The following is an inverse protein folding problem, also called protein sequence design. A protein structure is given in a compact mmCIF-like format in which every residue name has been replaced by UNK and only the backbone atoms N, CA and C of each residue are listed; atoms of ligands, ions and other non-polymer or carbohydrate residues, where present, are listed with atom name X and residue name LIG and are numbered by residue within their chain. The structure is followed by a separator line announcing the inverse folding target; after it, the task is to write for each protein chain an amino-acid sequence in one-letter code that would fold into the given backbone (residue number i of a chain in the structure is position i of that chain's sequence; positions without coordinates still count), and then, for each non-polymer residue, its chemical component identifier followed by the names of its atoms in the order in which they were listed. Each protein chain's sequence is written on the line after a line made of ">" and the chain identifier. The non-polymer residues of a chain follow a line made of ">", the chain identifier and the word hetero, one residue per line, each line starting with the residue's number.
data_IF_299403707620
#
_entry.id   IF_299403707620
#
_cell.length_a   1.000
_cell.length_b   1.000
_cell.length_c   1.000
_cell.angle_alpha   90.00
_cell.angle_beta   90.00
_cell.angle_gamma   90.00
#
_symmetry.space_group_name_H-M   'P 1'
#
loop_
_entity.id
_entity.type
_entity.pdbx_description
1 polymer ?
#
# COMPACT_ATOMS: atom_id res chain seq x y z
N UNK A 1 -43.16 29.74 40.70
CA UNK A 1 -41.90 30.18 41.02
C UNK A 1 -40.73 30.58 40.01
N UNK A 2 -40.26 31.70 39.93
CA UNK A 2 -39.58 32.11 38.93
C UNK A 2 -38.15 32.35 39.82
N UNK A 3 -36.96 31.42 39.52
CA UNK A 3 -35.69 31.76 40.23
C UNK A 3 -34.98 32.37 38.87
N UNK A 4 -34.20 33.67 39.56
CA UNK A 4 -33.56 34.51 38.72
C UNK A 4 -32.06 34.03 38.91
N UNK A 5 -31.72 33.98 37.10
CA UNK A 5 -30.37 33.77 36.93
C UNK A 5 -29.38 35.12 37.41
N UNK A 6 -28.83 35.19 38.18
CA UNK A 6 -28.01 36.61 38.64
C UNK A 6 -26.26 35.89 37.04
N UNK A 7 -26.51 36.89 36.38
CA UNK A 7 -24.83 37.56 35.84
C UNK A 7 -23.98 37.98 36.47
N UNK A 8 -22.77 37.29 36.88
CA UNK A 8 -21.39 38.36 37.13
C UNK A 8 -20.86 38.23 36.16
N UNK A 9 -20.07 39.96 36.35
CA UNK A 9 -19.31 40.39 34.85
C UNK A 9 -18.11 40.34 35.12
N UNK A 10 -16.96 39.84 34.06
CA UNK A 10 -15.89 38.92 34.12
C UNK A 10 -15.04 41.27 33.81
N UNK A 11 -14.14 40.93 34.62
CA UNK A 11 -12.90 42.16 34.77
C UNK A 11 -11.67 42.01 33.89
N UNK A 12 -12.03 42.91 32.97
CA UNK A 12 -10.82 43.05 32.14
C UNK A 12 -9.67 43.19 32.88
N UNK A 13 -8.18 42.79 33.50
CA UNK A 13 -6.94 43.03 33.49
C UNK A 13 -6.27 43.48 32.71
N UNK A 14 -6.01 44.52 32.48
CA UNK A 14 -4.78 45.20 31.41
C UNK A 14 -4.02 44.84 32.44
N UNK A 15 -2.62 44.28 31.30
CA UNK A 15 -0.79 44.57 31.74
C UNK A 15 -0.26 45.17 31.27
N UNK A 16 0.00 46.19 31.52
CA UNK A 16 1.63 47.11 31.03
C UNK A 16 2.98 46.67 30.61
N UNK A 17 2.97 46.35 30.26
CA UNK A 17 4.41 45.97 29.43
C UNK A 17 5.50 47.18 29.66
N UNK A 18 6.62 47.27 30.45
CA UNK A 18 7.54 47.67 30.40
C UNK A 18 8.99 47.26 30.06
N UNK A 19 9.35 47.57 29.09
CA UNK A 19 10.41 47.25 28.16
C UNK A 19 11.77 47.44 29.11
N UNK A 20 12.41 46.34 30.04
CA UNK A 20 14.04 46.16 30.02
C UNK A 20 14.91 45.34 29.31
N UNK A 21 15.64 46.32 28.71
CA UNK A 21 16.62 45.69 28.47
C UNK A 21 17.70 45.35 29.16
N UNK A 22 18.45 44.36 29.59
CA UNK A 22 19.86 43.84 29.95
C UNK A 22 20.17 42.51 29.68
N UNK A 23 21.54 42.96 28.46
CA UNK A 23 22.74 41.80 27.65
C UNK A 23 22.88 41.45 28.68
N UNK A 24 23.17 40.18 29.06
CA UNK A 24 23.97 39.24 29.33
C UNK A 24 24.95 38.52 28.51
N UNK A 25 26.26 39.05 28.80
CA UNK A 25 27.70 38.28 27.79
C UNK A 25 27.76 37.11 27.78
N UNK A 26 27.12 35.94 27.68
CA UNK A 26 27.84 34.72 28.03
C UNK A 26 29.35 34.16 26.87
N UNK A 27 30.02 33.90 27.29
CA UNK A 27 31.03 33.58 26.48
C UNK A 27 31.01 32.05 26.07
N UNK A 28 31.18 31.97 24.65
CA UNK A 28 31.46 30.66 23.67
C UNK A 28 32.38 30.16 24.06
N UNK A 29 32.94 29.06 24.35
CA UNK A 29 34.26 28.47 24.30
C UNK A 29 34.36 28.10 22.33
N UNK A 30 35.48 27.76 21.34
CA UNK A 30 35.90 27.19 20.68
C UNK A 30 35.77 26.09 20.55
N UNK A 31 35.36 25.64 19.25
CA UNK A 31 34.97 23.70 19.01
C UNK A 31 36.36 23.31 19.34
N UNK A 32 36.97 22.04 19.16
CA UNK A 32 38.14 21.57 18.89
C UNK A 32 38.21 20.85 17.23
N UNK A 33 39.82 21.25 16.78
CA UNK A 33 39.76 20.80 16.01
C UNK A 33 39.65 19.44 15.43
N UNK A 34 39.45 18.75 14.33
CA UNK A 34 39.21 17.68 13.85
C UNK A 34 40.50 16.53 13.77
N UNK A 35 40.55 15.32 14.32
CA UNK A 35 41.63 14.44 13.56
C UNK A 35 41.75 14.20 12.46
N UNK A 36 42.87 13.69 11.64
CA UNK A 36 43.14 13.79 10.60
C UNK A 36 43.27 11.84 10.46
N UNK A 37 42.80 11.20 9.70
CA UNK A 37 42.27 9.98 9.57
C UNK A 37 42.67 9.52 7.98
N UNK A 38 43.92 9.17 8.11
CA UNK A 38 44.64 8.88 6.74
C UNK A 38 43.97 8.09 5.84
N UNK A 39 43.68 8.07 4.58
CA UNK A 39 43.12 7.36 3.83
C UNK A 39 44.19 6.44 2.72
N UNK A 40 43.98 5.38 2.47
CA UNK A 40 44.65 4.77 1.53
C UNK A 40 44.37 4.94 -0.04
N UNK A 41 45.58 5.55 -0.62
CA UNK A 41 45.49 5.57 -1.90
C UNK A 41 45.23 4.64 -2.95
N UNK A 42 44.45 4.42 -4.20
CA UNK A 42 44.53 3.14 -4.91
C UNK A 42 44.88 4.37 -6.04
N UNK A 43 46.07 3.63 -7.43
CA UNK A 43 46.25 4.32 -8.09
C UNK A 43 45.26 5.09 -9.30
N UNK A 44 45.13 5.68 -9.36
CA UNK A 44 43.92 6.37 -10.08
C UNK A 44 44.14 5.66 -11.94
N UNK A 45 45.20 5.17 -12.42
CA UNK A 45 45.54 4.89 -13.58
C UNK A 45 45.21 3.39 -14.09
N UNK A 46 44.52 2.88 -12.79
CA UNK A 46 43.89 1.32 -13.30
C UNK A 46 42.45 1.53 -13.75
N UNK A 47 42.20 2.48 -13.04
CA UNK A 47 40.62 2.84 -13.21
C UNK A 47 39.74 3.18 -14.69
N UNK A 48 41.00 4.17 -15.53
CA UNK A 48 40.77 4.78 -16.22
C UNK A 48 40.70 4.30 -17.74
N UNK A 49 41.47 2.96 -17.79
CA UNK A 49 41.40 1.82 -18.68
C UNK A 49 40.68 1.19 -18.75
N UNK A 50 40.03 0.66 -17.34
CA UNK A 50 38.63 -0.06 -17.70
C UNK A 50 37.96 0.56 -18.01
N UNK A 51 37.64 2.06 -17.58
CA UNK A 51 36.02 2.62 -18.21
C UNK A 51 36.55 2.76 -19.86
N UNK A 52 37.77 2.61 -20.09
CA UNK A 52 37.60 2.92 -22.32
C UNK A 52 37.23 1.45 -22.20
N UNK A 53 37.95 0.48 -21.51
CA UNK A 53 37.51 -0.93 -22.10
C UNK A 53 35.61 -1.20 -22.37
N UNK A 54 35.47 -0.57 -21.32
CA UNK A 54 33.86 -0.47 -21.53
C UNK A 54 33.40 0.06 -22.33
N UNK A 55 33.38 1.18 -22.68
CA UNK A 55 33.22 2.56 -23.87
C UNK A 55 33.28 1.70 -25.03
N UNK A 56 33.90 0.68 -24.85
CA UNK A 56 34.22 0.31 -26.65
C UNK A 56 33.68 -1.06 -27.17
N UNK A 57 33.23 -1.65 -25.69
CA UNK A 57 32.41 -2.89 -26.06
C UNK A 57 30.86 -2.85 -26.23
N UNK A 58 30.52 -1.70 -25.45
CA UNK A 58 29.33 -1.27 -25.35
C UNK A 58 28.99 -0.65 -26.78
N UNK A 59 29.54 -0.13 -27.34
CA UNK A 59 29.69 0.38 -28.84
C UNK A 59 29.53 -0.31 -29.94
N UNK A 60 30.03 -1.95 -29.96
CA UNK A 60 29.87 -2.58 -30.84
C UNK A 60 28.42 -3.66 -30.29
N UNK A 61 28.28 -3.88 -29.26
CA UNK A 61 26.99 -4.20 -28.91
C UNK A 61 25.57 -3.38 -29.55
N UNK A 62 25.23 -2.11 -29.76
CA UNK A 62 24.48 -1.68 -29.34
C UNK A 62 24.35 -1.67 -31.33
N UNK A 63 25.44 -1.35 -32.31
CA UNK A 63 25.23 -1.59 -33.50
C UNK A 63 24.59 -2.47 -34.18
N UNK A 64 25.00 -3.92 -33.48
CA UNK A 64 24.73 -5.44 -33.71
C UNK A 64 22.81 -5.41 -33.49
N UNK A 65 22.72 -4.91 -32.47
CA UNK A 65 21.03 -5.20 -31.65
C UNK A 65 20.20 -4.25 -33.02
N UNK A 66 20.89 -2.89 -33.65
CA UNK A 66 19.73 -2.52 -34.08
C UNK A 66 19.26 -2.84 -35.65
N UNK A 67 20.64 -3.27 -36.10
CA UNK A 67 20.64 -4.64 -37.76
C UNK A 67 19.59 -5.51 -37.69
N UNK A 68 19.78 -6.36 -36.19
CA UNK A 68 18.71 -7.31 -36.10
C UNK A 68 17.35 -7.09 -36.05
N UNK A 69 17.01 -5.61 -35.23
CA UNK A 69 15.47 -4.91 -34.95
C UNK A 69 14.92 -4.57 -36.74
N UNK A 70 15.92 -4.08 -37.32
CA UNK A 70 15.51 -3.49 -38.57
C UNK A 70 15.10 -4.55 -39.49
N UNK A 71 15.57 -6.01 -39.59
CA UNK A 71 15.72 -6.70 -40.54
C UNK A 71 14.05 -7.99 -40.20
N UNK A 72 13.81 -7.64 -38.98
CA UNK A 72 12.66 -8.34 -38.11
C UNK A 72 11.02 -7.48 -38.67
N UNK A 73 11.77 -6.07 -38.37
CA UNK A 73 10.66 -5.46 -39.38
C UNK A 73 10.07 -5.49 -40.71
N UNK A 74 10.85 -6.06 -41.47
CA UNK A 74 10.97 -6.33 -42.82
C UNK A 74 9.94 -7.44 -43.40
N UNK A 75 10.61 -8.40 -42.46
CA UNK A 75 9.67 -9.71 -42.62
C UNK A 75 8.48 -9.48 -42.64
N UNK A 76 8.06 -9.12 -41.27
CA UNK A 76 6.74 -8.78 -40.86
C UNK A 76 5.67 -7.93 -42.08
N UNK A 77 6.05 -7.21 -43.52
CA UNK A 77 5.57 -6.33 -44.00
C UNK A 77 5.22 -6.83 -45.02
N UNK A 78 5.32 -8.39 -45.71
CA UNK A 78 5.58 -9.01 -46.70
C UNK A 78 4.69 -10.49 -47.34
N UNK A 79 3.92 -10.26 -45.62
CA UNK A 79 2.89 -11.37 -45.66
C UNK A 79 1.51 -11.40 -45.86
N UNK A 80 1.07 -10.19 -46.54
CA UNK A 80 -0.59 -10.11 -46.38
C UNK A 80 -0.91 -9.60 -47.86
N UNK A 81 -0.99 -10.24 -48.57
CA UNK A 81 -1.72 -10.02 -50.17
C UNK A 81 -1.97 -10.75 -50.77
N UNK A 82 -3.19 -11.58 -50.16
CA UNK A 82 -4.34 -12.52 -50.61
C UNK A 82 -5.76 -11.74 -50.73
N UNK A 83 -6.38 -11.92 -51.80
CA UNK A 83 -7.98 -11.47 -52.14
C UNK A 83 -8.80 -12.21 -51.39
N UNK A 84 -9.80 -11.56 -50.67
CA UNK A 84 -10.84 -11.82 -49.86
C UNK A 84 -11.90 -10.89 -49.96
N UNK A 85 -13.18 -11.61 -50.39
CA UNK A 85 -14.20 -10.75 -50.91
C UNK A 85 -15.22 -10.36 -50.46
N UNK A 86 -14.93 -9.08 -50.66
CA UNK A 86 -15.78 -7.24 -50.29
C UNK A 86 -16.98 -7.48 -49.85
N UNK A 87 -17.76 -7.97 -50.31
CA UNK A 87 -19.10 -7.69 -50.58
C UNK A 87 -20.20 -8.23 -49.35
N UNK A 88 -19.55 -9.56 -48.64
CA UNK A 88 -20.59 -9.51 -47.40
C UNK A 88 -19.55 -9.83 -46.46
N UNK A 89 -18.73 -9.00 -45.99
CA UNK A 89 -17.94 -8.84 -44.84
C UNK A 89 -18.54 -6.86 -44.77
N UNK A 90 -18.64 -6.16 -45.21
CA UNK A 90 -19.06 -4.89 -44.90
C UNK A 90 -20.38 -4.96 -43.81
N UNK A 91 -21.26 -5.63 -44.02
CA UNK A 91 -22.48 -5.57 -43.24
C UNK A 91 -21.93 -6.39 -41.56
N UNK A 92 -21.42 -7.55 -41.21
CA UNK A 92 -21.05 -7.67 -40.50
C UNK A 92 -19.58 -6.89 -39.97
N UNK A 93 -18.74 -6.44 -40.52
CA UNK A 93 -18.01 -5.55 -39.97
C UNK A 93 -18.67 -4.41 -39.41
N UNK A 94 -19.71 -3.92 -39.78
CA UNK A 94 -20.53 -2.45 -39.74
C UNK A 94 -21.01 -2.75 -38.20
N UNK A 95 -21.89 -4.04 -37.93
CA UNK A 95 -22.00 -4.61 -36.38
C UNK A 95 -20.65 -5.28 -35.34
N UNK A 96 -19.78 -5.65 -35.84
CA UNK A 96 -18.57 -5.91 -35.38
C UNK A 96 -18.11 -4.74 -34.89
N UNK A 97 -18.06 -3.50 -35.51
CA UNK A 97 -17.66 -2.25 -34.54
C UNK A 97 -19.03 -1.84 -33.46
N UNK A 98 -19.79 -2.77 -33.44
CA UNK A 98 -20.15 -2.57 -31.53
C UNK A 98 -19.34 -4.00 -31.43
N UNK A 99 -17.90 -3.33 -31.09
CA UNK A 99 -16.81 -3.34 -30.09
C UNK A 99 -17.22 -4.11 -28.86
N UNK A 100 -17.19 -5.08 -28.42
CA UNK A 100 -17.73 -6.09 -27.39
C UNK A 100 -17.49 -5.06 -26.28
N UNK A 101 -18.23 -3.78 -25.93
CA UNK A 101 -18.07 -2.66 -24.72
C UNK A 101 -17.79 -3.56 -23.35
N UNK A 102 -17.15 -4.66 -23.16
CA UNK A 102 -16.95 -5.24 -21.77
C UNK A 102 -15.62 -6.01 -21.99
N UNK A 103 -15.13 -6.31 -23.30
CA UNK A 103 -13.55 -6.48 -23.22
C UNK A 103 -12.63 -5.72 -23.16
N UNK A 104 -11.19 -5.76 -22.60
CA UNK A 104 -10.37 -4.37 -22.92
C UNK A 104 -10.06 -4.13 -24.08
N UNK A 105 -10.62 -3.76 -25.06
CA UNK A 105 -10.68 -3.37 -25.90
C UNK A 105 -10.45 -1.98 -26.24
N UNK A 106 -11.09 -1.32 -25.09
CA UNK A 106 -10.60 -0.19 -24.90
C UNK A 106 -9.22 0.26 -23.95
N UNK A 107 -8.47 -0.81 -23.46
CA UNK A 107 -7.48 -0.26 -22.83
C UNK A 107 -6.12 0.30 -24.03
N UNK A 108 -5.71 1.21 -23.84
CA UNK A 108 -4.67 1.79 -24.40
C UNK A 108 -3.25 1.15 -24.34
N UNK A 109 -3.58 0.83 -22.79
CA UNK A 109 -2.26 -0.22 -22.38
C UNK A 109 -1.48 -1.76 -23.09
N UNK A 110 -0.79 -2.03 -23.58
CA UNK A 110 -0.67 -3.68 -23.68
C UNK A 110 -1.23 -4.16 -22.74
N UNK A 111 -1.68 -4.92 -23.39
CA UNK A 111 -2.37 -6.54 -22.10
C UNK A 111 -0.77 -7.78 -22.01
N UNK A 112 -0.16 -7.83 -23.03
CA UNK A 112 0.99 -8.76 -23.18
C UNK A 112 1.61 -8.31 -21.56
N UNK A 113 2.08 -8.34 -20.93
CA UNK A 113 2.81 -8.83 -19.95
C UNK A 113 4.27 -8.51 -20.08
N UNK A 114 5.15 -7.25 -20.01
CA UNK A 114 6.59 -6.60 -19.90
C UNK A 114 6.89 -6.53 -18.49
N UNK A 115 8.60 -6.31 -19.04
CA UNK A 115 9.04 -5.92 -17.95
C UNK A 115 9.09 -4.74 -17.26
N UNK A 116 9.71 -4.52 -15.98
CA UNK A 116 9.53 -3.06 -15.14
C UNK A 116 10.25 -2.15 -17.02
N UNK A 117 11.64 -2.43 -17.25
CA UNK A 117 12.32 -1.87 -18.04
C UNK A 117 11.76 -1.57 -19.58
N UNK A 118 11.17 -2.51 -19.72
CA UNK A 118 10.24 -2.83 -21.28
C UNK A 118 9.14 -2.08 -21.22
N UNK A 119 8.52 -1.71 -19.90
CA UNK A 119 7.13 -0.90 -19.96
C UNK A 119 7.79 0.48 -19.72
N UNK A 120 8.82 0.75 -18.99
CA UNK A 120 9.41 2.03 -18.86
C UNK A 120 9.68 2.76 -20.41
N UNK A 121 10.60 1.83 -21.38
CA UNK A 121 10.80 1.91 -22.38
C UNK A 121 9.76 2.45 -23.71
N UNK A 122 8.66 1.79 -23.53
CA UNK A 122 7.40 1.71 -23.65
C UNK A 122 6.76 2.54 -23.80
N UNK A 123 6.61 2.90 -22.77
CA UNK A 123 5.83 4.15 -21.88
C UNK A 123 6.38 5.36 -21.92
N UNK A 124 7.29 6.12 -22.09
CA UNK A 124 8.46 7.10 -21.58
C UNK A 124 7.96 7.99 -22.45
N UNK A 125 8.03 7.80 -23.79
CA UNK A 125 7.56 8.72 -25.11
C UNK A 125 6.23 9.46 -24.92
N UNK A 126 5.51 8.53 -23.79
CA UNK A 126 3.95 9.42 -23.55
C UNK A 126 3.80 9.94 -22.81
N UNK A 127 4.97 10.03 -21.58
CA UNK A 127 5.17 10.55 -20.59
C UNK A 127 5.96 12.48 -20.83
N UNK A 128 5.10 13.29 -19.88
CA UNK A 128 5.62 14.43 -19.64
C UNK A 128 5.74 15.05 -18.51
N UNK A 129 6.63 14.28 -17.40
CA UNK A 129 6.38 14.27 -15.83
C UNK A 129 5.45 13.05 -15.49
N UNK A 130 5.18 13.65 -14.10
CA UNK A 130 4.11 13.24 -13.17
C UNK A 130 2.72 13.68 -13.66
N UNK A 131 1.72 12.92 -13.37
CA UNK A 131 0.43 13.30 -13.93
C UNK A 131 -0.53 12.64 -13.23
N UNK A 132 -1.30 12.76 -12.04
CA UNK A 132 -2.08 12.58 -11.69
C UNK A 132 -3.29 11.23 -11.92
N UNK A 133 -3.93 11.22 -13.32
CA UNK A 133 -4.77 10.51 -13.96
C UNK A 133 -4.05 10.16 -15.30
N UNK A 134 -3.36 9.55 -14.82
CA UNK A 134 -1.90 8.94 -16.68
C UNK A 134 -2.80 7.65 -17.00
N UNK A 135 -3.07 6.71 -15.67
CA UNK A 135 -4.07 5.37 -15.66
C UNK A 135 -5.70 5.66 -15.67
N UNK A 136 -6.21 7.09 -16.13
CA UNK A 136 -7.59 7.04 -16.41
C UNK A 136 -7.76 6.97 -17.57
N UNK A 137 -8.61 5.68 -17.57
CA UNK A 137 -9.31 5.37 -19.42
C UNK A 137 -8.05 4.70 -20.17
N UNK A 138 -7.00 4.45 -19.56
CA UNK A 138 -5.61 4.18 -20.17
C UNK A 138 -5.64 2.24 -20.12
N UNK A 139 -6.41 2.08 -18.57
CA UNK A 139 -6.16 0.72 -18.10
C UNK A 139 -4.80 0.68 -17.27
N UNK A 140 -4.61 -0.76 -17.00
CA UNK A 140 -3.41 -0.63 -16.27
C UNK A 140 -2.08 -1.83 -17.12
N UNK A 141 -1.14 -1.35 -16.25
CA UNK A 141 0.26 -2.73 -16.96
C UNK A 141 -0.07 -3.70 -16.49
N UNK A 142 0.03 -4.62 -16.99
CA UNK A 142 0.53 -6.23 -16.50
C UNK A 142 1.45 -6.66 -15.56
N UNK A 143 1.03 -6.44 -14.83
CA UNK A 143 2.37 -6.32 -13.38
C UNK A 143 3.19 -7.98 -13.20
N UNK A 144 3.12 -8.72 -14.19
CA UNK A 144 3.06 -9.96 -13.89
C UNK A 144 4.72 -10.54 -13.93
N UNK A 145 5.08 -9.69 -14.79
CA UNK A 145 6.79 -9.71 -15.40
C UNK A 145 7.12 -8.94 -14.45
N UNK A 146 6.86 -8.34 -13.02
CA UNK A 146 7.31 -7.30 -12.65
C UNK A 146 8.31 -7.87 -10.99
N UNK A 147 9.24 -7.06 -10.26
CA UNK A 147 9.65 -8.20 -9.15
C UNK A 147 9.77 -6.63 -8.33
N UNK A 148 9.62 -6.64 -7.34
CA UNK A 148 10.01 -5.94 -6.14
C UNK A 148 11.33 -4.71 -6.06
N UNK A 149 12.21 -5.73 -6.77
CA UNK A 149 13.66 -5.18 -7.08
C UNK A 149 13.83 -4.79 -8.40
N UNK A 150 13.10 -4.15 -9.56
CA UNK A 150 12.49 -2.93 -9.89
C UNK A 150 12.14 -1.84 -9.88
N UNK A 151 10.89 -2.20 -8.67
CA UNK A 151 10.73 -0.89 -8.47
C UNK A 151 10.98 -0.35 -7.20
N UNK A 152 11.67 -0.80 -6.01
CA UNK A 152 12.47 -0.25 -5.09
C UNK A 152 14.13 -0.36 -4.91
N UNK A 153 14.62 0.55 -4.34
CA UNK A 153 15.69 0.36 -4.26
C UNK A 153 16.29 -0.52 -3.60
N UNK A 154 17.71 -1.12 -3.84
CA UNK A 154 18.14 -2.48 -3.54
C UNK A 154 18.43 -2.43 -1.94
N UNK A 155 18.67 -1.32 -1.14
CA UNK A 155 19.48 -1.58 0.27
C UNK A 155 17.66 -1.75 0.90
N UNK A 156 16.97 -1.94 0.50
CA UNK A 156 15.75 -2.01 1.40
C UNK A 156 15.38 -3.60 1.63
N UNK A 157 16.20 -4.65 0.33
CA UNK A 157 16.25 -6.05 0.43
C UNK A 157 17.27 -6.92 1.79
N UNK A 158 18.09 -5.95 1.89
CA UNK A 158 19.83 -6.29 2.83
C UNK A 158 18.50 -6.31 4.42
N UNK A 159 17.57 -6.26 4.57
CA UNK A 159 17.61 -6.26 5.82
C UNK A 159 16.78 -7.56 6.15
N UNK A 160 16.99 -7.52 7.73
CA UNK A 160 16.00 -9.25 8.50
C UNK A 160 14.65 -8.57 8.74
N UNK A 161 14.05 -9.39 7.94
CA UNK A 161 12.04 -9.75 8.39
C UNK A 161 11.63 -10.84 9.30
N UNK A 162 10.96 -10.48 10.12
CA UNK A 162 10.98 -11.01 11.39
C UNK A 162 9.06 -11.33 11.13
N UNK A 163 8.45 -12.12 12.03
CA UNK A 163 7.30 -12.26 12.16
C UNK A 163 6.61 -11.65 13.38
N UNK A 164 5.58 -10.81 12.88
CA UNK A 164 5.12 -10.04 14.40
C UNK A 164 4.48 -11.16 15.06
N UNK A 165 4.00 -12.09 14.95
CA UNK A 165 3.68 -13.25 15.86
C UNK A 165 4.82 -13.85 16.58
N UNK A 166 6.03 -13.15 16.82
CA UNK A 166 7.54 -13.61 17.95
C UNK A 166 7.19 -12.55 18.97
N UNK A 167 5.96 -11.25 18.78
CA UNK A 167 6.55 -10.80 19.54
C UNK A 167 5.40 -10.75 20.69
N UNK A 168 5.50 -10.11 22.10
CA UNK A 168 4.17 -10.16 23.34
C UNK A 168 2.93 -9.59 22.08
N UNK A 169 1.97 -10.26 22.93
CA UNK A 169 0.50 -10.03 22.27
C UNK A 169 -0.27 -8.83 22.47
N UNK A 170 0.44 -7.76 23.26
CA UNK A 170 0.23 -6.44 23.92
C UNK A 170 0.68 -5.63 22.26
N UNK A 171 2.25 -5.97 21.71
CA UNK A 171 2.77 -4.84 21.39
C UNK A 171 2.11 -5.50 19.92
N UNK A 172 2.25 -7.06 19.91
CA UNK A 172 1.11 -6.79 18.32
C UNK A 172 0.07 -6.37 18.04
N UNK A 173 -0.95 -5.97 19.35
CA UNK A 173 -2.44 -5.66 19.57
C UNK A 173 -2.08 -4.36 18.70
N UNK A 174 -1.12 -3.55 19.35
CA UNK A 174 -0.54 -2.54 18.91
C UNK A 174 -0.09 -1.90 17.52
N UNK A 175 0.65 -2.57 16.67
CA UNK A 175 0.75 -2.76 15.44
C UNK A 175 0.30 -3.30 14.41
N UNK A 176 -0.72 -4.32 14.87
CA UNK A 176 -2.00 -4.56 14.63
C UNK A 176 -3.19 -3.73 14.09
N UNK A 177 -3.48 -2.25 15.37
CA UNK A 177 -4.48 -1.44 15.16
C UNK A 177 -4.11 -0.15 13.68
N UNK A 178 -3.77 -0.38 12.83
CA UNK A 178 -2.83 0.54 11.79
C UNK A 178 -3.32 1.12 11.03
N UNK A 179 -4.99 0.52 10.56
CA UNK A 179 -5.82 0.99 9.62
C UNK A 179 -6.49 2.40 10.01
N UNK A 180 -5.91 3.04 10.88
CA UNK A 180 -6.14 4.67 11.24
C UNK A 180 -5.29 5.24 11.50
N UNK A 181 -5.02 6.36 10.08
CA UNK A 181 -4.03 7.69 10.40
C UNK A 181 -3.31 8.17 11.85
N UNK A 182 -3.57 7.40 13.27
CA UNK A 182 -2.74 7.33 14.21
C UNK A 182 -1.85 6.16 14.62
N UNK A 183 -0.86 6.35 14.72
CA UNK A 183 0.44 5.97 15.73
C UNK A 183 0.13 5.78 17.36
N UNK A 184 -0.44 4.88 17.88
CA UNK A 184 -0.76 4.76 18.77
C UNK A 184 0.39 4.75 19.89
N UNK A 185 1.52 4.55 20.06
CA UNK A 185 2.68 3.88 20.26
C UNK A 185 4.38 5.43 20.12
N UNK A 186 4.82 4.70 21.14
CA UNK A 186 5.94 5.92 21.13
C UNK A 186 6.65 5.43 20.06
N UNK A 187 7.26 6.45 19.60
CA UNK A 187 7.68 6.48 18.20
C UNK A 187 9.63 5.77 18.46
N UNK A 188 10.15 5.77 19.28
CA UNK A 188 11.41 5.51 19.85
C UNK A 188 11.27 3.54 19.57
N UNK A 189 10.26 3.19 20.53
CA UNK A 189 9.70 1.76 20.40
C UNK A 189 9.35 1.29 19.53
N UNK A 190 8.69 2.14 18.50
CA UNK A 190 8.22 1.91 17.29
C UNK A 190 9.96 2.02 16.29
N UNK A 191 10.87 2.48 16.24
CA UNK A 191 11.75 2.61 15.42
C UNK A 191 12.31 1.38 15.19
N UNK A 192 12.72 1.08 17.26
CA UNK A 192 13.17 -0.20 17.39
C UNK A 192 12.86 -1.35 16.86
N UNK A 193 11.28 -1.41 16.85
CA UNK A 193 10.93 -3.14 16.68
C UNK A 193 11.02 -2.51 14.78
N UNK A 194 10.91 -1.59 13.94
CA UNK A 194 11.20 -1.75 12.50
C UNK A 194 12.51 -2.14 12.39
N UNK A 195 13.66 -1.80 13.17
CA UNK A 195 14.96 -1.90 12.73
C UNK A 195 15.43 -3.27 13.02
N UNK A 196 14.73 -3.80 14.02
CA UNK A 196 14.51 -5.61 14.18
C UNK A 196 13.72 -6.01 12.84
N UNK A 197 13.25 -5.47 12.12
CA UNK A 197 12.48 -6.70 10.96
C UNK A 197 11.31 -6.53 10.78
N UNK A 198 10.76 -6.04 12.01
CA UNK A 198 9.20 -6.61 11.92
C UNK A 198 8.24 -5.31 10.89
N UNK A 199 7.84 -5.86 10.16
CA UNK A 199 7.16 -5.44 8.88
C UNK A 199 6.30 -4.23 9.01
N UNK A 200 4.92 -4.98 9.86
CA UNK A 200 3.99 -3.83 9.96
C UNK A 200 4.57 -2.58 11.23
N UNK A 201 5.76 -2.51 12.11
CA UNK A 201 6.50 -1.34 12.60
C UNK A 201 7.28 -0.66 11.36
N UNK A 202 7.40 -1.08 10.63
CA UNK A 202 8.37 -0.32 9.03
C UNK A 202 6.83 0.24 8.50
N UNK A 203 5.14 -0.60 7.91
CA UNK A 203 4.45 0.08 7.26
C UNK A 203 4.02 1.11 8.43
N UNK A 204 4.31 1.12 10.19
CA UNK A 204 3.25 1.83 10.92
C UNK A 204 3.99 3.38 10.72
N UNK A 205 5.82 3.07 10.41
CA UNK A 205 6.67 4.40 10.48
C UNK A 205 6.08 5.04 8.87
N UNK A 206 5.80 3.89 8.01
CA UNK A 206 5.60 4.83 6.56
C UNK A 206 3.94 6.14 7.30
N UNK A 207 3.16 5.80 7.68
CA UNK A 207 2.01 6.88 7.73
C UNK A 207 2.56 7.97 8.22
N UNK A 208 3.81 8.50 8.41
CA UNK A 208 4.36 9.36 8.75
C UNK A 208 4.77 9.97 7.54
N UNK A 209 4.51 9.13 6.26
CA UNK A 209 4.18 9.87 5.23
C UNK A 209 3.40 11.41 5.24
N UNK A 210 2.35 11.30 5.89
CA UNK A 210 1.85 12.47 6.26
C UNK A 210 2.20 13.65 7.02
N UNK A 211 2.85 14.49 5.80
CA UNK A 211 3.69 15.33 6.80
C UNK A 211 3.43 16.42 7.95
N UNK A 212 2.48 16.16 8.62
CA UNK A 212 2.03 16.70 9.60
C UNK A 212 1.70 15.68 10.21
N UNK A 213 1.63 14.45 10.33
CA UNK A 213 1.16 13.39 11.28
C UNK A 213 2.20 13.97 12.38
N UNK A 214 1.34 13.27 13.67
CA UNK A 214 1.49 13.10 14.82
C UNK A 214 2.69 12.12 15.15
N UNK A 215 3.84 12.28 16.03
CA UNK A 215 4.87 11.10 16.22
C UNK A 215 4.63 11.41 18.20
N UNK A 216 4.83 10.50 18.70
CA UNK A 216 4.38 10.61 19.99
C UNK A 216 5.87 9.48 20.78
N UNK A 217 5.50 10.32 22.17
CA UNK A 217 7.07 9.56 22.96
C UNK A 217 5.95 9.00 24.44
N UNK A 218 6.21 8.28 24.84
CA UNK A 218 6.40 7.78 26.24
C UNK A 218 6.30 8.72 27.34
N UNK A 219 5.52 9.70 28.18
CA UNK A 219 5.61 10.45 29.24
C UNK A 219 4.74 9.60 30.17
N UNK A 220 5.48 9.30 31.19
CA UNK A 220 5.39 8.25 32.69
C UNK A 220 5.14 9.38 33.53
N UNK A 221 5.48 10.45 33.25
CA UNK A 221 5.06 11.92 34.37
C UNK A 221 3.90 12.59 33.96
N UNK A 222 3.32 12.57 32.58
CA UNK A 222 2.35 13.38 31.69
C UNK A 222 1.29 13.31 32.72
N UNK A 223 0.46 14.26 33.65
CA UNK A 223 -0.44 14.30 33.16
C UNK A 223 -1.28 14.22 31.63
N UNK A 224 -2.50 13.62 31.56
CA UNK A 224 -3.29 13.86 30.54
C UNK A 224 -3.24 15.72 29.85
N UNK A 225 -2.82 15.87 29.36
CA UNK A 225 -3.08 17.14 28.82
C UNK A 225 -4.67 17.57 28.06
N UNK A 226 -5.38 17.54 29.14
CA UNK A 226 -7.01 16.68 28.94
C UNK A 226 -7.80 17.56 28.27
N UNK A 227 -7.37 18.75 27.34
CA UNK A 227 -8.12 19.67 26.33
C UNK A 227 -7.84 19.01 24.77
N UNK A 228 -7.28 18.53 24.41
CA UNK A 228 -6.77 17.99 23.48
C UNK A 228 -6.94 16.52 22.40
N UNK A 229 -6.72 15.76 24.05
CA UNK A 229 -6.94 14.26 23.32
C UNK A 229 -8.18 14.05 24.31
N UNK A 230 -9.12 14.98 24.63
CA UNK A 230 -10.68 14.30 25.20
C UNK A 230 -11.37 14.54 23.98
N UNK A 231 -10.78 15.26 23.19
CA UNK A 231 -11.71 15.48 21.67
C UNK A 231 -11.64 13.61 20.96
N UNK A 232 -10.09 13.26 20.89
CA UNK A 232 -9.44 11.96 19.82
C UNK A 232 -10.52 10.91 20.96
N UNK A 233 -10.30 10.87 22.27
CA UNK A 233 -10.75 10.36 23.50
C UNK A 233 -12.34 9.55 23.26
N UNK A 234 -12.97 10.76 23.48
CA UNK A 234 -14.20 10.34 23.48
C UNK A 234 -15.05 9.86 22.13
N UNK A 235 -14.69 8.52 22.80
CA UNK A 235 -16.21 7.23 22.48
C UNK A 235 -15.82 6.39 22.20
N UNK A 236 -14.71 5.82 21.96
CA UNK A 236 -14.42 4.60 21.10
C UNK A 236 -14.18 2.76 21.15
N UNK A 237 -13.16 3.00 21.69
CA UNK A 237 -12.26 1.66 21.91
C UNK A 237 -10.98 1.45 22.88
N UNK A 238 -11.18 2.07 24.00
CA UNK A 238 -9.95 1.92 24.84
C UNK A 238 -10.69 1.33 25.80
N UNK A 239 -10.46 -0.12 26.79
CA UNK A 239 -10.83 -0.27 27.59
C UNK A 239 -9.99 0.35 29.04
N UNK A 240 -10.41 -0.12 30.10
CA UNK A 240 -9.89 0.88 31.29
C UNK A 240 -8.86 0.73 31.69
N UNK A 241 -7.93 -0.67 31.33
CA UNK A 241 -6.68 -1.37 31.61
C UNK A 241 -5.62 -0.56 31.17
N UNK A 242 -5.09 0.42 31.47
CA UNK A 242 -3.48 0.54 31.41
C UNK A 242 -3.43 1.73 29.92
N UNK A 243 -3.58 3.06 30.19
CA UNK A 243 -3.84 4.30 29.40
C UNK A 243 -2.11 4.22 29.49
N UNK A 244 -1.57 4.08 27.82
CA UNK A 244 0.22 4.56 27.81
C UNK A 244 -0.29 6.29 27.72
N UNK A 245 0.32 6.66 28.60
CA UNK A 245 0.82 8.26 28.53
C UNK A 245 1.46 8.41 27.25
N UNK A 246 1.06 9.05 26.22
CA UNK A 246 2.19 9.94 25.28
C UNK A 246 1.83 11.09 25.25
N UNK A 247 2.59 11.56 24.83
CA UNK A 247 2.75 13.20 24.46
C UNK A 247 2.95 13.17 22.81
N UNK A 248 2.54 14.57 22.51
CA UNK A 248 3.09 14.74 20.88
C UNK A 248 4.25 15.53 21.10
N UNK A 249 5.71 14.63 19.84
CA UNK A 249 7.04 15.70 20.17
C UNK A 249 6.29 16.80 18.77
N UNK A 250 6.92 17.71 19.70
CA UNK A 250 7.06 19.24 19.00
C UNK A 250 7.45 19.12 17.43
N UNK A 251 7.15 19.59 16.34
CA UNK A 251 8.07 19.41 15.26
C UNK A 251 9.42 19.62 14.63
N UNK A 252 10.07 20.17 15.59
CA UNK A 252 11.56 20.41 15.65
C UNK A 252 11.90 18.75 16.14
N UNK A 253 11.05 18.39 16.89
CA UNK A 253 11.89 16.91 17.84
C UNK A 253 11.17 15.45 17.39
N UNK A 254 10.43 16.07 16.11
CA UNK A 254 9.98 14.45 15.41
C UNK A 254 11.10 13.64 14.62
N UNK A 255 11.38 12.42 15.00
CA UNK A 255 12.58 11.94 15.16
C UNK A 255 12.67 11.34 13.23
N UNK A 256 11.52 10.86 12.92
CA UNK A 256 10.68 10.65 11.42
C UNK A 256 9.98 11.65 10.53
N UNK A 257 11.18 11.81 9.62
CA UNK A 257 10.75 12.68 8.27
C UNK A 257 10.12 11.72 7.49
N UNK A 258 9.66 12.34 6.43
CA UNK A 258 8.67 12.25 5.56
C UNK A 258 9.10 11.13 4.36
N UNK A 259 10.62 11.34 3.84
CA UNK A 259 11.74 10.25 3.71
C UNK A 259 12.06 9.75 4.23
N UNK A 260 12.12 9.69 5.55
CA UNK A 260 12.61 8.35 6.73
C UNK A 260 11.72 7.38 6.54
N UNK A 261 9.93 7.90 6.79
CA UNK A 261 9.02 7.45 6.56
C UNK A 261 8.64 6.81 5.21
N UNK A 262 8.85 7.35 3.89
CA UNK A 262 9.02 6.74 2.74
C UNK A 262 10.08 5.29 2.56
N UNK A 263 10.90 5.52 3.52
CA UNK A 263 12.44 4.51 3.44
C UNK A 263 11.55 3.52 4.31
N UNK A 264 11.32 3.50 5.60
CA UNK A 264 10.82 2.41 6.29
C UNK A 264 9.37 1.45 5.42
N UNK A 265 8.12 2.52 4.84
CA UNK A 265 7.91 1.86 4.21
C UNK A 265 7.83 0.72 3.02
N UNK A 266 8.80 1.24 2.40
CA UNK A 266 9.58 0.90 1.15
C UNK A 266 10.46 -0.72 2.11
N UNK A 267 10.81 -0.57 2.59
CA UNK A 267 11.38 -1.75 3.60
C UNK A 267 10.63 -2.71 4.15
N UNK A 268 9.05 -1.99 4.61
CA UNK A 268 8.50 -2.96 5.13
C UNK A 268 7.75 -3.73 3.89
N UNK A 269 7.45 -2.94 2.43
CA UNK A 269 6.90 -3.93 1.67
C UNK A 269 7.77 -4.67 1.23
N UNK A 270 9.17 -4.39 1.03
CA UNK A 270 9.96 -5.03 0.41
C UNK A 270 10.01 -7.17 1.18
N UNK A 271 9.62 -7.25 2.16
CA UNK A 271 9.15 -8.13 3.11
C UNK A 271 8.37 -9.27 2.74
N UNK A 272 7.02 -8.60 1.53
CA UNK A 272 6.33 -9.76 1.19
C UNK A 272 4.80 -9.29 1.56
N UNK A 273 4.96 -8.68 3.67
CA UNK A 273 3.98 -8.87 4.06
C UNK A 273 2.72 -7.71 3.39
N UNK A 274 2.05 -8.70 3.05
CA UNK A 274 0.67 -8.01 2.46
C UNK A 274 0.30 -6.15 2.77
N UNK A 275 -0.02 -5.87 4.28
CA UNK A 275 -0.21 -4.78 5.51
C UNK A 275 0.81 -3.69 4.85
N UNK A 276 2.25 -4.49 4.76
CA UNK A 276 3.50 -2.78 5.01
C UNK A 276 3.00 -2.97 3.07
N UNK A 277 3.50 -3.43 2.12
CA UNK A 277 3.05 -3.22 1.10
C UNK A 277 1.74 -2.61 1.03
N UNK A 278 1.04 -2.40 1.44
CA UNK A 278 -0.24 -1.81 1.56
C UNK A 278 -0.24 -0.38 1.99
N UNK A 279 0.99 -0.10 3.16
CA UNK A 279 1.29 0.75 3.81
C UNK A 279 2.35 1.41 3.07
N UNK A 280 3.03 1.19 1.95
CA UNK A 280 3.71 1.58 1.03
C UNK A 280 2.77 2.83 -0.19
N UNK A 281 1.85 1.56 -0.38
CA UNK A 281 0.47 2.66 -0.88
C UNK A 281 0.35 3.35 -0.47
N UNK A 282 -0.34 3.65 0.81
CA UNK A 282 -1.12 4.56 1.09
C UNK A 282 0.25 5.97 1.94
N UNK A 283 1.32 5.47 1.93
CA UNK A 283 2.80 6.32 2.39
C UNK A 283 3.15 7.42 0.60
N UNK A 284 3.03 6.78 -0.61
CA UNK A 284 3.38 7.07 -1.86
C UNK A 284 2.04 8.17 -2.25
N UNK A 285 1.02 7.60 -2.07
CA UNK A 285 -0.28 8.76 -1.93
C UNK A 285 -0.53 9.54 -1.21
N UNK A 286 -0.09 9.30 0.16
CA UNK A 286 0.05 10.78 0.88
C UNK A 286 1.30 11.93 0.61
N UNK A 287 2.24 11.40 0.04
CA UNK A 287 3.36 12.08 -0.54
C UNK A 287 2.57 12.50 -1.65
N UNK A 288 1.80 12.15 -2.69
CA UNK A 288 1.71 13.05 -3.84
C UNK A 288 0.33 13.95 -3.22
N UNK A 289 -0.83 13.26 -2.67
CA UNK A 289 -1.22 14.38 -2.05
C UNK A 289 -1.04 15.88 -1.40
N UNK A 290 0.03 15.32 -0.41
CA UNK A 290 0.54 16.82 0.11
C UNK A 290 1.63 17.83 -0.94
N UNK A 291 2.28 17.41 -1.80
CA UNK A 291 2.91 17.87 -2.52
C UNK A 291 2.06 18.47 -3.63
N UNK A 292 0.97 18.39 -3.58
CA UNK A 292 -0.39 18.98 -4.72
C UNK A 292 -0.98 19.77 -3.73
N UNK A 293 -1.29 19.72 -2.96
CA UNK A 293 -2.08 20.61 -1.88
C UNK A 293 -1.66 21.62 -1.00
N UNK A 294 -0.30 21.00 -0.32
CA UNK A 294 0.03 21.70 0.67
C UNK A 294 1.73 22.01 0.76
N UNK A 295 2.21 22.39 -0.67
CA UNK A 295 3.27 22.27 -0.90
C UNK A 295 4.55 22.94 0.05
N UNK A 296 3.68 24.04 0.40
CA UNK A 296 4.22 25.33 1.34
C UNK A 296 4.69 24.59 2.52
N UNK A 297 4.22 23.22 3.47
CA UNK A 297 4.50 22.38 4.33
C UNK A 297 5.42 21.65 4.19
N UNK A 298 5.63 21.64 2.84
CA UNK A 298 7.01 20.15 2.81
C UNK A 298 8.20 21.31 2.65
N UNK A 299 9.11 21.24 4.10
CA UNK A 299 10.53 21.72 4.01
C UNK A 299 11.21 20.59 2.97
N UNK A 300 11.06 19.69 2.44
CA UNK A 300 12.10 18.83 1.59
C UNK A 300 11.34 17.85 0.74
N UNK A 301 10.54 18.38 0.05
CA UNK A 301 9.75 17.46 -1.58
C UNK A 301 10.39 16.23 -1.67
N UNK A 302 9.62 15.25 -1.76
CA UNK A 302 10.18 14.45 -2.13
C UNK A 302 10.10 13.88 -4.03
N UNK A 303 10.84 13.90 -4.72
CA UNK A 303 10.57 14.36 -6.13
C UNK A 303 9.88 13.11 -6.92
N UNK A 304 8.58 13.64 -7.06
CA UNK A 304 7.77 12.27 -8.02
C UNK A 304 8.53 12.27 -9.40
N UNK A 305 8.25 10.65 -9.67
CA UNK A 305 8.77 10.74 -11.01
C UNK A 305 7.86 10.14 -12.03
N UNK A 306 7.87 10.19 -13.44
CA UNK A 306 6.78 9.80 -14.14
C UNK A 306 5.75 8.80 -14.10
N UNK A 307 6.43 7.56 -13.62
CA UNK A 307 6.17 6.43 -13.30
C UNK A 307 5.42 6.14 -11.84
N UNK A 308 5.13 7.47 -10.87
CA UNK A 308 5.18 7.51 -9.55
C UNK A 308 3.62 6.24 -9.50
N UNK A 309 2.84 6.79 -10.24
CA UNK A 309 1.49 5.68 -9.89
C UNK A 309 1.87 4.33 -10.23
N UNK A 310 2.34 4.18 -11.58
CA UNK A 310 2.50 2.69 -12.04
C UNK A 310 3.59 1.62 -10.86
N UNK A 311 4.10 2.54 -9.86
CA UNK A 311 4.97 2.06 -8.71
C UNK A 311 4.08 1.10 -7.74
N UNK A 312 3.07 2.93 -7.90
CA UNK A 312 2.47 2.54 -6.33
C UNK A 312 1.05 1.56 -6.96
N UNK A 313 0.60 1.36 -7.98
CA UNK A 313 -0.06 0.34 -8.44
C UNK A 313 0.39 -0.97 -8.36
N UNK A 314 1.21 -0.90 -8.59
CA UNK A 314 1.91 -2.81 -8.10
C UNK A 314 2.17 -2.88 -6.97
N UNK A 315 2.67 -2.03 -6.02
CA UNK A 315 2.21 -2.31 -4.74
C UNK A 315 1.15 -2.67 -4.21
N UNK A 316 0.06 -2.06 -4.70
CA UNK A 316 -1.11 -2.15 -4.19
C UNK A 316 -1.63 -3.51 -5.20
N UNK A 317 -1.39 -3.78 -6.17
CA UNK A 317 -1.58 -5.09 -6.73
C UNK A 317 -1.12 -6.42 -5.93
N UNK A 318 0.88 -6.36 -5.30
CA UNK A 318 1.33 -7.07 -4.36
C UNK A 318 0.53 -6.64 -3.13
N UNK A 319 0.16 -6.12 -2.60
CA UNK A 319 -0.68 -6.02 -1.52
C UNK A 319 -1.89 -7.06 -1.49
N UNK A 320 -3.05 -7.02 -2.64
CA UNK A 320 -3.65 -8.24 -2.81
C UNK A 320 -3.32 -9.36 -2.78
N UNK A 321 -1.89 -9.38 -4.04
CA UNK A 321 -1.72 -11.17 -3.73
C UNK A 321 -1.19 -11.50 -2.90
N UNK A 322 -0.72 -10.90 -1.91
CA UNK A 322 -0.01 -11.19 -0.44
C UNK A 322 -1.31 -11.42 0.37
N UNK A 323 -2.39 -10.70 0.30
CA UNK A 323 -3.12 -11.54 1.44
C UNK A 323 -4.96 -10.62 1.13
N UNK A 324 -5.21 -10.29 0.53
CA UNK A 324 -6.33 -9.68 -0.22
C UNK A 324 -7.01 -8.42 0.91
N UNK A 325 -5.36 -7.70 1.23
CA UNK A 325 -5.88 -6.56 2.55
C UNK A 325 -7.23 -6.04 2.32
N UNK A 326 -8.43 -5.93 2.80
CA UNK A 326 -9.70 -5.60 2.77
C UNK A 326 -9.88 -4.04 2.48
N UNK A 327 -8.50 -3.48 2.97
CA UNK A 327 -8.48 -1.95 2.72
C UNK A 327 -7.51 -1.50 1.40
N UNK A 328 -7.03 -2.66 0.75
CA UNK A 328 -6.69 -2.98 -0.38
C UNK A 328 -7.80 -2.47 -1.35
N UNK A 329 -8.71 -4.00 -1.25
CA UNK A 329 -9.74 -3.81 -2.10
C UNK A 329 -10.46 -3.52 -1.97
N UNK A 330 -10.60 -2.61 -0.83
CA UNK A 330 -11.51 -1.13 -0.51
C UNK A 330 -10.91 0.03 -1.31
N UNK A 331 -9.41 -0.24 -1.60
CA UNK A 331 -9.29 1.72 -2.62
C UNK A 331 -9.29 0.98 -3.78
N UNK A 332 -8.87 -0.73 -4.29
CA UNK A 332 -9.55 -0.99 -5.71
C UNK A 332 -10.84 -0.50 -5.94
N UNK A 333 -11.73 -0.74 -5.09
CA UNK A 333 -13.08 -0.30 -5.20
C UNK A 333 -13.49 0.93 -5.10
N UNK A 334 -12.90 1.79 -4.32
CA UNK A 334 -13.16 3.22 -3.96
C UNK A 334 -12.33 4.14 -4.21
N UNK A 335 -11.23 4.17 -4.74
CA UNK A 335 -9.52 5.15 -4.99
C UNK A 335 -10.38 6.13 -6.05
N UNK A 336 -10.77 7.16 -6.06
CA UNK A 336 -11.28 7.94 -7.14
C UNK A 336 -9.99 8.35 -8.23
N UNK A 337 -8.41 8.24 -8.26
CA UNK A 337 -7.60 7.84 -8.56
C UNK A 337 -7.07 6.41 -9.75
N UNK A 338 -7.99 5.60 -9.45
CA UNK A 338 -8.24 4.17 -9.69
C UNK A 338 -9.29 4.26 -10.80
N UNK A 339 -10.17 5.09 -11.20
CA UNK A 339 -11.30 4.06 -11.88
C UNK A 339 -11.03 4.56 -13.82
N UNK A 340 -11.87 3.63 -14.24
CA UNK A 340 -12.09 3.98 -16.06
C UNK A 340 -13.30 5.07 -15.32
N UNK A 341 -13.58 5.64 -16.44
CA UNK A 341 -14.34 6.81 -16.41
C UNK A 341 -15.59 6.61 -15.65
N UNK A 342 -15.94 6.91 -14.28
CA UNK A 342 -16.86 6.64 -13.85
C UNK A 342 -18.64 6.73 -14.91
N UNK A 343 -19.11 5.78 -14.32
CA UNK A 343 -20.59 4.75 -15.03
C UNK A 343 -20.18 4.09 -16.28
N UNK A 344 -18.74 4.10 -17.40
CA UNK A 344 -19.15 3.46 -18.06
C UNK A 344 -18.59 1.89 -18.05
N UNK A 345 -19.44 0.70 -18.48
CA UNK A 345 -19.20 -0.22 -18.35
C UNK A 345 -18.06 -0.98 -17.94
N UNK A 346 -16.59 -1.13 -18.01
CA UNK A 346 -15.20 -0.79 -17.31
C UNK A 346 -15.48 -0.60 -15.83
N UNK A 347 -16.05 0.19 -15.96
CA UNK A 347 -15.75 0.66 -14.36
C UNK A 347 -17.08 -0.10 -13.49
N UNK A 348 -17.75 -0.54 -14.19
CA UNK A 348 -18.59 -1.28 -13.48
C UNK A 348 -18.23 -2.96 -13.39
N UNK A 349 -17.40 -3.01 -13.83
CA UNK A 349 -16.74 -4.41 -14.29
C UNK A 349 -15.44 -4.39 -13.37
N UNK A 350 -15.23 -3.61 -13.15
CA UNK A 350 -13.75 -3.62 -11.93
C UNK A 350 -14.15 -3.47 -11.09
N UNK A 351 -15.56 -2.81 -10.68
CA UNK A 351 -15.93 -2.61 -9.35
C UNK A 351 -17.25 -3.31 -8.60
N UNK A 352 -17.43 -4.00 -9.46
CA UNK A 352 -17.97 -5.47 -9.24
C UNK A 352 -16.84 -6.82 -9.01
N UNK A 353 -15.96 -6.59 -9.86
CA UNK A 353 -15.01 -7.72 -9.48
C UNK A 353 -14.12 -7.34 -8.38
N UNK A 354 -14.31 -6.27 -7.86
CA UNK A 354 -13.59 -6.01 -6.70
C UNK A 354 -14.20 -6.60 -5.38
N UNK A 355 -15.29 -6.06 -5.38
CA UNK A 355 -16.40 -6.06 -4.44
C UNK A 355 -16.71 -7.82 -4.54
N UNK A 356 -16.84 -8.34 -5.55
CA UNK A 356 -16.70 -9.93 -5.48
C UNK A 356 -15.57 -10.75 -4.62
N UNK A 357 -14.44 -10.67 -4.87
CA UNK A 357 -13.15 -11.05 -4.14
C UNK A 357 -13.39 -10.45 -3.01
N UNK A 358 -13.70 -9.38 -2.40
CA UNK A 358 -14.06 -8.84 -1.01
C UNK A 358 -15.01 -9.69 -0.55
N UNK A 359 -16.28 -9.87 -0.93
CA UNK A 359 -17.19 -10.90 -0.16
C UNK A 359 -16.69 -12.18 -0.34
N UNK A 360 -15.50 -12.98 -1.48
CA UNK A 360 -15.22 -14.35 -0.63
C UNK A 360 -14.45 -14.14 0.22
N UNK A 361 -13.57 -13.31 0.30
CA UNK A 361 -12.49 -13.25 1.75
C UNK A 361 -13.21 -13.14 3.12
N UNK A 362 -14.32 -11.70 2.93
CA UNK A 362 -15.07 -11.30 3.80
C UNK A 362 -16.08 -12.60 4.68
N UNK A 363 -16.49 -13.55 3.80
CA UNK A 363 -17.06 -14.44 4.15
C UNK A 363 -16.16 -15.74 4.93
N UNK A 364 -15.47 -16.24 3.99
CA UNK A 364 -14.17 -16.98 4.37
C UNK A 364 -13.63 -16.97 5.89
N UNK A 365 -13.61 -15.89 6.09
CA UNK A 365 -12.79 -15.01 7.56
C UNK A 365 -13.70 -15.02 8.46
N UNK A 366 -15.31 -15.15 7.75
CA UNK A 366 -16.02 -14.86 8.55
C UNK A 366 -16.73 -13.12 9.62
N UNK A 367 -15.65 -12.22 8.44
CA UNK A 367 -15.80 -10.70 8.68
C UNK A 367 -16.70 -10.51 8.36
N UNK A 368 -17.81 -10.93 7.71
CA UNK A 368 -19.26 -10.52 7.36
C UNK A 368 -20.12 -10.67 8.64
N UNK A 369 -19.67 -11.15 9.91
CA UNK A 369 -20.45 -11.25 11.04
C UNK A 369 -20.13 -9.88 11.44
N UNK A 370 -19.43 -9.33 11.29
CA UNK A 370 -18.35 -8.31 12.50
C UNK A 370 -19.30 -6.73 11.34
N UNK A 371 -19.64 -6.37 10.24
CA UNK A 371 -20.47 -5.59 9.83
C UNK A 371 -21.83 -6.01 9.92
N UNK A 372 -22.38 -4.39 10.34
CA UNK A 372 -23.94 -4.64 10.13
C UNK A 372 -24.14 -4.71 8.90
N UNK A 373 -25.38 -5.17 8.14
CA UNK A 373 -25.94 -6.03 7.50
C UNK A 373 -25.70 -4.76 6.12
N UNK A 374 -26.29 -3.67 6.29
CA UNK A 374 -25.82 -2.34 5.46
C UNK A 374 -24.34 -2.00 4.95
N UNK A 375 -23.54 -1.88 6.09
CA UNK A 375 -22.01 -1.85 5.72
C UNK A 375 -21.46 -3.47 5.06
N UNK A 376 -22.47 -4.14 4.95
CA UNK A 376 -21.79 -5.52 4.51
C UNK A 376 -22.29 -5.14 2.77
N UNK A 377 -23.76 -4.85 2.74
CA UNK A 377 -24.15 -4.86 1.32
C UNK A 377 -23.87 -3.75 0.50
N UNK A 378 -23.15 -2.38 0.93
CA UNK A 378 -22.53 -1.51 0.17
C UNK A 378 -21.42 -2.08 -0.34
N UNK A 379 -20.37 -3.15 0.21
CA UNK A 379 -19.04 -3.20 0.31
C UNK A 379 -19.40 -4.41 -0.58
N UNK A 380 -20.16 -5.37 -0.46
CA UNK A 380 -20.62 -6.48 -1.59
C UNK A 380 -21.15 -6.62 -2.76
N UNK A 381 -21.29 -7.88 -3.42
CA UNK A 381 -22.09 -7.39 -4.79
C UNK A 381 -23.15 -7.01 -4.83
N UNK A 382 -24.09 -7.49 -3.17
CA UNK A 382 -25.68 -7.26 -3.49
C UNK A 382 -25.82 -5.39 -3.53
N UNK A 383 -24.42 -4.32 -3.82
CA UNK A 383 -24.90 -2.95 -3.64
C UNK A 383 -25.35 -3.07 -5.29
N UNK A 384 -24.73 -3.88 -6.15
CA UNK A 384 -25.20 -4.24 -7.56
C UNK A 384 -26.85 -4.30 -8.27
N UNK A 385 -27.19 -4.84 -7.42
CA UNK A 385 -28.58 -5.91 -7.65
C UNK A 385 -29.63 -4.90 -8.52
N UNK A 386 -29.79 -5.18 -9.87
CA UNK A 386 -30.93 -4.47 -10.39
C UNK A 386 -30.29 -3.33 -10.83
N UNK A 387 -29.33 -3.11 -11.00
CA UNK A 387 -28.54 -1.54 -10.98
C UNK A 387 -27.50 -2.31 -12.13
N UNK A 388 -26.77 -3.20 -12.81
CA UNK A 388 -26.23 -3.56 -13.75
C UNK A 388 -26.60 -4.54 -14.64
N UNK A 389 -26.55 -4.67 -15.73
CA UNK A 389 -26.60 -5.43 -16.41
C UNK A 389 -26.30 -6.74 -16.52
N UNK A 390 -26.87 -7.71 -16.65
CA UNK A 390 -26.22 -9.24 -16.91
C UNK A 390 -24.93 -9.64 -17.80
N UNK A 391 -24.59 -8.74 -18.62
CA UNK A 391 -23.61 -8.86 -19.48
C UNK A 391 -22.34 -8.22 -18.76
N UNK A 392 -22.30 -7.21 -18.43
CA UNK A 392 -22.13 -6.21 -16.82
C UNK A 392 -21.31 -7.89 -15.77
N UNK A 393 -22.41 -8.02 -15.44
CA UNK A 393 -21.79 -9.28 -13.86
C UNK A 393 -21.25 -10.56 -14.81
N UNK A 394 -21.59 -10.76 -15.78
CA UNK A 394 -20.75 -12.26 -16.80
C UNK A 394 -19.68 -12.11 -16.93
N UNK A 395 -19.07 -10.59 -17.22
CA UNK A 395 -18.04 -10.20 -17.74
C UNK A 395 -16.85 -9.98 -16.57
N UNK A 396 -17.74 -9.41 -15.11
CA UNK A 396 -17.12 -9.42 -13.91
C UNK A 396 -17.01 -10.76 -13.16
N UNK A 397 -17.97 -11.70 -13.41
CA UNK A 397 -17.72 -12.95 -12.82
C UNK A 397 -16.52 -13.35 -13.72
N UNK A 398 -16.59 -13.47 -15.04
CA UNK A 398 -15.15 -14.07 -15.77
C UNK A 398 -13.92 -13.56 -15.46
N UNK A 399 -13.73 -12.18 -15.50
CA UNK A 399 -12.67 -11.71 -14.38
C UNK A 399 -12.03 -12.47 -13.16
N UNK A 400 -12.99 -12.52 -12.05
CA UNK A 400 -13.23 -12.34 -11.04
C UNK A 400 -12.44 -14.27 -10.81
N UNK A 401 -12.71 -15.00 -11.90
CA UNK A 401 -12.55 -16.28 -12.23
C UNK A 401 -11.26 -16.47 -13.10
N UNK A 402 -10.60 -15.64 -13.60
CA UNK A 402 -9.32 -15.06 -14.36
C UNK A 402 -8.40 -14.72 -13.00
N UNK A 403 -8.74 -13.79 -12.23
CA UNK A 403 -7.57 -13.44 -11.55
C UNK A 403 -7.38 -14.55 -10.31
N UNK A 404 -8.59 -15.48 -9.68
CA UNK A 404 -8.79 -16.30 -8.86
C UNK A 404 -7.28 -17.40 -9.15
N UNK A 405 -7.51 -17.90 -10.20
CA UNK A 405 -6.99 -18.78 -11.18
C UNK A 405 -5.62 -18.95 -11.40
N UNK A 406 -4.95 -17.18 -11.70
CA UNK A 406 -3.98 -16.22 -11.87
C UNK A 406 -3.20 -16.28 -9.77
N UNK A 407 -3.59 -16.45 -9.19
CA UNK A 407 -3.14 -16.07 -7.85
C UNK A 407 -3.98 -16.90 -6.57
N UNK A 408 -3.75 -18.81 -6.75
CA UNK A 408 -4.25 -19.60 -6.49
C UNK A 408 -3.94 -19.43 -4.49
N UNK A 409 -2.45 -19.35 -4.21
CA UNK A 409 -1.99 -18.56 -3.16
C UNK A 409 -2.57 -17.57 -2.08
N UNK A 410 -3.36 -16.87 -3.08
CA UNK A 410 -3.59 -15.49 -2.16
C UNK A 410 -4.71 -16.17 -0.74
N UNK A 411 -5.40 -16.62 -1.01
CA UNK A 411 -5.60 -17.86 0.39
C UNK A 411 -5.34 -18.32 1.32
N UNK A 412 -4.29 -19.09 1.24
CA UNK A 412 -2.85 -19.79 1.48
C UNK A 412 -2.28 -18.24 2.39
N UNK A 413 -2.11 -17.16 1.52
CA UNK A 413 -1.55 -16.27 2.13
C UNK A 413 -2.23 -15.48 3.00
N UNK A 414 -3.50 -15.68 2.65
CA UNK A 414 -4.79 -14.56 4.02
C UNK A 414 -4.15 -15.50 5.46
N UNK A 415 -4.61 -17.11 4.95
CA UNK A 415 -4.58 -17.73 6.21
C UNK A 415 -3.10 -17.73 7.15
N UNK A 416 -1.87 -17.82 6.11
CA UNK A 416 -0.68 -18.00 7.13
C UNK A 416 -0.83 -16.19 7.79
N UNK A 417 -1.03 -15.01 7.08
CA UNK A 417 -1.11 -13.80 7.53
C UNK A 417 -2.30 -12.71 7.70
N UNK A 418 -3.42 -13.95 8.29
CA UNK A 418 -5.05 -12.96 8.38
C UNK A 418 -4.85 -12.55 9.78
N UNK A 419 -4.14 -12.90 10.56
CA UNK A 419 -3.82 -11.77 11.83
C UNK A 419 -3.96 -10.52 11.94
N UNK A 420 -4.41 -9.87 10.84
CA UNK A 420 -4.24 -8.31 10.59
C UNK A 420 -5.21 -7.41 10.23
N UNK A 421 -6.82 -8.22 10.42
CA UNK A 421 -8.04 -7.47 10.76
C UNK A 421 -9.18 -7.74 11.72
N UNK A 422 -9.72 -6.70 11.66
CA UNK A 422 -10.51 -6.09 12.71
C UNK A 422 -11.66 -6.40 13.35
N UNK A 423 -11.43 -7.10 14.80
CA UNK A 423 -11.96 -7.56 15.42
C UNK A 423 -13.18 -9.04 15.69
N UNK A 424 -12.02 -9.95 15.26
CA UNK A 424 -12.22 -11.18 15.94
C UNK A 424 -12.16 -10.55 17.57
N UNK A 425 -12.36 -11.06 19.04
CA UNK A 425 -12.08 -11.22 19.70
C UNK A 425 -10.46 -11.74 20.61
N UNK A 426 -10.01 -12.15 19.41
CA UNK A 426 -9.09 -12.99 19.69
C UNK A 426 -8.10 -12.77 18.58
N UNK A 427 -7.06 -11.57 18.43
CA UNK A 427 -5.44 -11.73 17.55
C UNK A 427 -4.84 -12.85 17.42
N UNK A 428 -5.61 -13.49 16.46
CA UNK A 428 -4.32 -14.88 16.82
C UNK A 428 -3.17 -15.09 15.75
N UNK A 429 -2.38 -15.38 16.32
CA UNK A 429 -1.30 -15.77 15.20
C UNK A 429 -1.76 -17.48 14.47
N UNK A 430 -0.96 -17.35 13.51
CA UNK A 430 -1.08 -18.64 13.01
C UNK A 430 -0.22 -19.93 13.54
N UNK A 431 -1.24 -20.83 13.82
CA UNK A 431 -1.12 -21.89 14.77
C UNK A 431 -1.30 -21.67 16.60
N UNK A 432 -1.81 -20.41 16.52
CA UNK A 432 -2.36 -20.72 18.04
C UNK A 432 -3.71 -20.89 18.22
N UNK A 433 -4.29 -21.26 19.56
CA UNK A 433 -5.89 -21.93 19.60
C UNK A 433 -6.79 -21.35 19.13
N UNK A 434 -7.59 -21.45 18.28
CA UNK A 434 -8.31 -20.75 17.37
C UNK A 434 -8.46 -20.24 16.41
N UNK A 435 -7.22 -20.38 15.77
CA UNK A 435 -6.55 -19.33 14.69
C UNK A 435 -7.35 -19.82 13.55
N UNK A 436 -6.92 -21.07 13.11
CA UNK A 436 -7.51 -21.95 12.07
C UNK A 436 -9.66 -22.07 12.13
N UNK A 437 -10.14 -22.32 13.02
CA UNK A 437 -11.37 -22.07 13.79
C UNK A 437 -11.84 -20.62 12.69
N UNK A 438 -11.43 -19.86 12.60
CA UNK A 438 -11.87 -18.63 12.08
C UNK A 438 -11.86 -18.48 10.85
N UNK A 439 -11.36 -19.98 10.13
CA UNK A 439 -11.31 -20.00 8.24
C UNK A 439 -12.56 -20.92 8.09
N UNK A 440 -13.41 -20.92 7.33
CA UNK A 440 -14.28 -21.58 6.88
C UNK A 440 -13.77 -22.04 4.76
N UNK A 441 -12.93 -23.05 5.48
CA UNK A 441 -12.17 -23.27 3.91
C UNK A 441 -13.23 -24.22 3.18
N UNK A 442 -13.97 -24.91 3.75
CA UNK A 442 -15.26 -25.96 3.22
C UNK A 442 -16.24 -25.05 2.62
N UNK A 443 -16.40 -24.14 3.10
CA UNK A 443 -17.20 -22.46 2.21
C UNK A 443 -16.56 -22.34 1.40
N UNK A 444 -15.37 -21.50 1.51
CA UNK A 444 -14.27 -21.17 0.37
C UNK A 444 -14.17 -22.06 -0.64
N UNK A 445 -13.75 -23.50 -0.37
CA UNK A 445 -13.81 -24.38 -1.66
C UNK A 445 -15.00 -24.78 -2.51
N UNK A 446 -16.04 -24.70 -1.75
CA UNK A 446 -17.83 -24.61 -2.45
C UNK A 446 -17.81 -23.77 -3.62
N UNK A 447 -17.41 -22.25 -2.78
CA UNK A 447 -17.22 -20.99 -3.42
C UNK A 447 -16.63 -21.22 -4.81
N UNK A 448 -15.18 -21.36 -4.61
CA UNK A 448 -14.07 -20.90 -5.36
C UNK A 448 -14.28 -22.30 -6.63
N UNK A 449 -15.03 -23.60 -6.25
CA UNK A 449 -15.30 -24.30 -7.55
C UNK A 449 -15.98 -23.91 -8.81
N UNK A 450 -17.15 -22.58 -8.78
CA UNK A 450 -17.46 -22.60 -9.69
C UNK A 450 -16.95 -21.29 -10.61
N UNK A 451 -15.09 -21.37 -10.37
CA UNK A 451 -14.22 -20.61 -10.81
C UNK A 451 -13.29 -22.14 -11.44
N UNK A 452 -13.52 -23.07 -11.16
CA UNK A 452 -12.52 -23.93 -11.44
C UNK A 452 -10.71 -24.16 -10.59
N UNK A 453 -11.27 -23.43 -9.67
CA UNK A 453 -10.37 -23.42 -8.07
C UNK A 453 -10.54 -24.36 -7.15
N UNK A 454 -9.62 -24.93 -6.30
CA UNK A 454 -9.82 -25.29 -5.25
C UNK A 454 -8.43 -25.32 -4.48
N UNK A 455 -8.74 -25.06 -3.29
CA UNK A 455 -7.32 -25.29 -2.30
C UNK A 455 -7.63 -26.35 -1.27
N UNK A 456 -6.61 -26.58 -0.71
CA UNK A 456 -6.02 -27.25 0.07
C UNK A 456 -6.03 -27.04 1.61
N UNK A 457 -6.94 -26.75 2.43
CA UNK A 457 -6.50 -26.89 3.97
C UNK A 457 -5.62 -26.70 4.38
N UNK A 458 -5.04 -26.09 5.51
CA UNK A 458 -3.71 -26.15 6.58
C UNK A 458 -4.28 -26.80 7.00
N UNK A 459 -3.25 -28.34 7.65
CA UNK A 459 -3.12 -29.02 8.33
C UNK A 459 -3.80 -28.29 9.46
N UNK A 460 -4.94 -28.43 10.71
CA UNK A 460 -5.09 -28.08 11.69
C UNK A 460 -4.06 -28.74 12.65
N UNK A 461 -3.32 -27.51 13.28
CA UNK A 461 -2.27 -28.43 14.43
C UNK A 461 -3.00 -29.21 15.58
N UNK A 462 -2.46 -29.87 15.50
CA UNK A 462 -2.22 -31.00 16.59
C UNK A 462 -2.84 -30.18 18.19
N UNK A 463 -3.81 -30.04 18.56
CA UNK A 463 -3.55 -29.61 19.81
C UNK A 463 -2.96 -30.75 20.69
N UNK A 464 -1.83 -30.25 21.24
CA UNK A 464 -1.17 -31.30 22.35
C UNK A 464 -2.04 -30.86 23.86
N UNK A 465 -3.21 -31.94 24.27
CA UNK A 465 -3.80 -31.69 24.74
C UNK A 465 -2.50 -31.85 26.29
N UNK A 466 -2.62 -30.79 26.82
CA UNK A 466 -1.40 -30.79 28.25
C UNK A 466 -1.57 -31.78 28.98
N UNK A 467 -0.56 -32.36 28.61
CA UNK A 467 -0.06 -33.56 29.52
C UNK A 467 -0.45 -33.29 30.87
N UNK A 468 -1.29 -33.85 31.35
CA UNK A 468 -1.10 -33.38 33.20
C UNK A 468 0.09 -33.93 33.71
N UNK A 469 0.92 -32.72 33.95
CA UNK A 469 2.23 -32.70 35.18
C UNK A 469 1.40 -33.40 36.04
N UNK A 470 1.25 -34.15 36.44
CA UNK A 470 1.03 -34.85 38.07
C UNK A 470 1.89 -33.76 39.34
N UNK A 471 0.46 -33.57 39.59
CA UNK A 471 1.13 -32.48 40.67
C UNK A 471 1.73 -33.58 42.05
#
# INVERSE_FOLDING_TARGET
>A
MASKNIVKPMSLGARVLTTGTDSVLIGVAPPPEPETTESHFVPRLLLSKIIENLRATMKLNVSLLSKVISLAFLALSLGACDKVDTDNDAAKAANAKDSNLLLPDNQIHPTTAMTWDEWVAYDSPNRNGFEDFYHSGKGYPNFSQWTPQDVLPAEVFGHPYRDSCELPKNIRSYLRRTSHSHVDMDVYTLLDLAEQGYAEAQAMLGTYCHGNAWQYVYNPDGKYDNDELAFAADKWYISDDEYIKLSVLPDDKKPVSMRDALYWAQRGAASGNAVAQFGLVQCMYNIDLIQTFHLEDVKHPIKLDAFWYDKLYYWLDQSLQSGLLNYAVEQRTNAKWMYPEPGSPRYDVEYYKWSRLWEIQARFRGIGKQYDEYSYKLRSTQAFEGRLSDDVVAQAEKEVGQWLRGHPDVWRNIYDHSYIERKPKTKLCPGEPGHHEEFDFAWLNKELAQYDVQITPPEKPLIETPTQKEQ
#
